data_IF_244024542837
#
_entry.id   IF_244024542837
#
_cell.length_a   1.000
_cell.length_b   1.000
_cell.length_c   1.000
_cell.angle_alpha   90.00
_cell.angle_beta   90.00
_cell.angle_gamma   90.00
#
_symmetry.space_group_name_H-M   'P 1'
#
loop_
_entity.id
_entity.type
_entity.pdbx_description
1 polymer ?
#
# COMPACT_ATOMS: atom_id res chain seq x y z
N UNK A 1 5.52 23.76 14.34
CA UNK A 1 5.58 23.13 13.31
C UNK A 1 6.43 21.35 13.45
N UNK A 2 8.09 21.80 13.72
CA UNK A 2 9.00 20.40 13.82
C UNK A 2 8.57 19.83 15.26
N UNK A 3 8.29 19.99 16.24
CA UNK A 3 7.69 20.05 17.47
C UNK A 3 6.23 19.09 17.38
N UNK A 4 5.09 19.45 16.63
CA UNK A 4 4.19 18.93 15.90
C UNK A 4 4.43 17.47 14.94
N UNK A 5 5.17 17.74 14.06
CA UNK A 5 5.41 16.37 13.34
C UNK A 5 6.31 15.39 14.01
N UNK A 6 7.25 15.93 14.68
CA UNK A 6 8.06 14.82 16.01
C UNK A 6 6.69 14.16 16.92
N UNK A 7 5.86 14.57 17.40
CA UNK A 7 4.69 14.46 18.54
C UNK A 7 3.79 13.70 17.48
N UNK A 8 3.48 14.09 16.07
CA UNK A 8 2.64 12.91 15.30
C UNK A 8 3.12 11.82 14.83
N UNK A 9 4.95 11.67 14.70
CA UNK A 9 5.34 10.42 14.06
C UNK A 9 5.39 9.93 15.87
N UNK A 10 5.80 10.33 17.03
CA UNK A 10 5.30 9.56 18.19
C UNK A 10 4.39 8.76 18.42
N UNK A 11 3.19 9.35 18.00
CA UNK A 11 1.86 9.16 18.20
C UNK A 11 1.38 7.77 17.40
N UNK A 12 1.84 8.03 16.27
CA UNK A 12 2.03 6.46 15.14
C UNK A 12 3.20 5.42 15.60
N UNK A 13 4.45 5.82 16.47
CA UNK A 13 5.11 4.41 17.02
C UNK A 13 4.20 4.27 17.56
N UNK A 14 3.94 4.94 18.94
CA UNK A 14 2.90 4.31 20.01
C UNK A 14 1.84 3.20 19.60
N UNK A 15 1.11 3.96 18.50
CA UNK A 15 -0.54 3.35 17.81
C UNK A 15 0.12 1.85 16.93
N UNK A 16 1.06 1.90 16.60
CA UNK A 16 1.57 0.61 15.92
C UNK A 16 2.04 -0.19 16.49
N UNK A 17 2.97 -0.10 17.90
CA UNK A 17 3.22 -0.57 18.84
C UNK A 17 2.65 -1.33 20.25
N UNK A 18 1.17 -0.45 20.05
CA UNK A 18 -0.03 -0.93 21.21
C UNK A 18 -1.04 -2.10 20.35
N UNK A 19 -0.74 -2.18 18.87
CA UNK A 19 -1.62 -2.30 17.97
C UNK A 19 -1.12 -3.71 17.70
N UNK A 20 0.00 -3.83 16.85
CA UNK A 20 0.77 -5.29 17.66
C UNK A 20 1.02 -5.82 19.07
N UNK A 21 1.06 -5.64 20.08
CA UNK A 21 1.01 -5.73 21.45
C UNK A 21 -0.28 -6.59 21.29
N UNK A 22 -1.33 -5.93 21.20
CA UNK A 22 -2.21 -6.48 21.55
C UNK A 22 -3.10 -7.84 20.22
N UNK A 23 -2.66 -7.59 18.92
CA UNK A 23 -2.33 -9.08 17.95
C UNK A 23 -1.74 -10.03 18.75
N UNK A 24 -0.53 -9.92 19.30
CA UNK A 24 0.52 -10.79 20.40
C UNK A 24 -0.08 -11.69 21.40
N UNK A 25 -1.57 -11.04 21.66
CA UNK A 25 -1.68 -11.81 22.68
C UNK A 25 -2.58 -13.01 22.27
N UNK A 26 -2.46 -13.46 21.62
CA UNK A 26 -3.00 -14.78 20.64
C UNK A 26 -1.33 -15.32 19.69
N UNK A 27 -0.46 -15.93 20.36
CA UNK A 27 0.77 -15.91 19.91
C UNK A 27 0.60 -17.11 18.86
N UNK A 28 -0.33 -17.81 18.88
CA UNK A 28 -0.44 -18.76 17.87
C UNK A 28 -1.33 -18.20 16.20
N UNK A 29 -2.10 -17.14 16.44
CA UNK A 29 -2.59 -16.81 15.48
C UNK A 29 -1.65 -15.77 15.17
N UNK A 30 -0.85 -15.05 15.50
CA UNK A 30 0.23 -14.22 14.83
C UNK A 30 1.50 -14.80 14.30
N UNK A 31 1.92 -15.87 14.58
CA UNK A 31 2.97 -16.59 13.73
C UNK A 31 2.07 -17.03 12.78
N UNK A 32 1.25 -17.83 13.35
CA UNK A 32 0.53 -18.27 11.53
C UNK A 32 0.09 -17.59 10.82
N UNK A 33 -0.61 -16.25 10.86
CA UNK A 33 -0.93 -15.58 9.78
C UNK A 33 0.38 -15.00 9.19
N UNK A 34 1.69 -14.38 9.79
CA UNK A 34 2.67 -14.20 8.93
C UNK A 34 3.21 -15.57 8.08
N UNK A 35 2.99 -16.48 8.82
CA UNK A 35 3.63 -17.76 8.07
C UNK A 35 2.67 -18.53 6.56
N UNK A 36 1.56 -17.92 7.20
CA UNK A 36 0.59 -18.71 5.76
C UNK A 36 0.87 -17.41 4.50
N UNK A 37 1.00 -16.30 5.39
CA UNK A 37 0.85 -15.00 4.01
C UNK A 37 2.54 -15.32 3.32
N UNK A 38 3.41 -15.67 4.02
CA UNK A 38 4.67 -16.01 3.05
C UNK A 38 4.36 -17.25 2.40
N UNK A 39 3.49 -18.31 2.76
CA UNK A 39 3.14 -19.61 2.12
C UNK A 39 2.37 -18.86 0.64
N UNK A 40 1.19 -18.11 1.01
CA UNK A 40 0.43 -17.50 -0.18
C UNK A 40 1.15 -17.30 -1.33
N UNK A 41 2.13 -15.75 -0.86
CA UNK A 41 2.87 -15.43 -1.86
C UNK A 41 3.53 -16.42 -2.51
N UNK A 42 4.53 -17.38 -1.76
CA UNK A 42 5.49 -18.68 -2.38
C UNK A 42 4.48 -19.00 -3.25
N UNK A 43 3.01 -19.64 -3.12
CA UNK A 43 2.26 -20.42 -3.92
C UNK A 43 2.38 -19.81 -5.78
N UNK A 44 2.09 -18.66 -5.32
CA UNK A 44 2.21 -17.90 -6.77
C UNK A 44 3.39 -17.96 -7.49
N UNK A 45 4.64 -18.06 -6.93
CA UNK A 45 6.07 -18.25 -7.68
C UNK A 45 5.94 -19.53 -8.39
N UNK A 46 4.98 -20.74 -8.16
CA UNK A 46 5.09 -22.28 -8.94
C UNK A 46 4.76 -21.96 -10.10
N UNK A 47 3.77 -20.78 -10.00
CA UNK A 47 3.15 -20.78 -11.96
C UNK A 47 4.12 -19.73 -12.81
N UNK A 48 4.53 -19.45 -11.68
CA UNK A 48 6.25 -18.74 -13.22
C UNK A 48 7.15 -19.09 -13.24
N UNK A 49 7.75 -20.42 -12.38
CA UNK A 49 9.10 -21.19 -12.21
C UNK A 49 8.08 -21.76 -13.85
N UNK A 50 7.20 -22.74 -13.52
CA UNK A 50 6.50 -23.30 -15.07
C UNK A 50 6.20 -22.45 -16.06
N UNK A 51 6.08 -21.31 -16.04
CA UNK A 51 5.97 -20.61 -17.38
C UNK A 51 7.45 -20.51 -17.67
N UNK A 52 8.61 -19.77 -16.81
CA UNK A 52 9.71 -19.91 -17.38
C UNK A 52 10.59 -21.10 -17.82
N UNK A 53 10.01 -22.41 -17.52
CA UNK A 53 10.73 -23.50 -18.16
C UNK A 53 9.91 -23.72 -18.91
N UNK A 54 8.98 -22.81 -20.10
CA UNK A 54 8.66 -22.95 -21.61
C UNK A 54 8.70 -21.57 -22.09
N UNK A 55 9.30 -20.89 -21.50
CA UNK A 55 9.88 -19.06 -22.35
C UNK A 55 11.26 -18.88 -21.57
N UNK A 56 12.25 -18.33 -21.96
CA UNK A 56 12.75 -17.41 -21.37
C UNK A 56 13.00 -15.71 -21.11
N UNK A 57 11.97 -15.32 -21.28
CA UNK A 57 11.44 -13.88 -21.28
C UNK A 57 10.00 -13.78 -21.13
N UNK A 58 8.79 -13.60 -20.09
CA UNK A 58 7.62 -13.12 -20.69
C UNK A 58 8.01 -11.36 -20.09
N UNK A 59 6.91 -10.60 -20.98
CA UNK A 59 6.78 -9.14 -21.05
C UNK A 59 7.85 -8.48 -21.32
N UNK A 60 9.23 -9.43 -21.43
CA UNK A 60 10.18 -8.30 -21.51
C UNK A 60 11.21 -8.75 -20.02
N UNK A 61 10.78 -9.51 -18.93
CA UNK A 61 11.44 -9.83 -17.97
C UNK A 61 11.74 -11.53 -17.68
N UNK A 62 12.72 -11.40 -17.24
CA UNK A 62 13.70 -12.64 -16.75
C UNK A 62 13.07 -13.31 -15.40
N UNK A 63 12.90 -14.39 -15.45
CA UNK A 63 12.24 -14.65 -14.23
C UNK A 63 12.83 -14.32 -12.68
N UNK A 64 14.20 -14.67 -12.93
CA UNK A 64 14.53 -13.04 -11.44
C UNK A 64 13.86 -11.74 -11.51
N UNK A 65 14.05 -10.80 -12.56
CA UNK A 65 12.95 -9.65 -11.97
C UNK A 65 11.40 -9.78 -12.18
N UNK A 66 10.86 -10.74 -12.09
CA UNK A 66 10.00 -11.75 -12.05
C UNK A 66 9.57 -11.73 -10.54
N UNK A 67 10.55 -12.02 -9.88
CA UNK A 67 10.46 -12.73 -8.43
C UNK A 67 11.21 -11.23 -7.82
N UNK A 68 11.85 -10.55 -8.26
CA UNK A 68 11.87 -9.21 -7.88
C UNK A 68 11.01 -8.19 -7.35
N UNK A 69 9.58 -8.43 -8.96
CA UNK A 69 8.46 -7.71 -9.19
C UNK A 69 7.32 -8.24 -8.07
N UNK A 70 7.49 -9.70 -7.58
CA UNK A 70 6.40 -10.22 -6.80
C UNK A 70 7.13 -9.51 -5.63
N UNK A 71 8.66 -9.82 -4.95
CA UNK A 71 8.73 -8.99 -3.70
C UNK A 71 8.72 -7.81 -3.52
N UNK A 72 8.73 -6.96 -4.85
CA UNK A 72 8.43 -5.42 -4.80
C UNK A 72 6.46 -5.31 -4.16
N UNK A 73 6.18 -5.62 -4.99
CA UNK A 73 4.75 -6.00 -4.81
C UNK A 73 4.30 -5.99 -3.35
N UNK A 74 4.93 -7.48 -2.93
CA UNK A 74 4.65 -8.03 -1.29
C UNK A 74 4.84 -6.93 -0.69
N UNK A 75 6.26 -6.09 -0.71
CA UNK A 75 7.01 -5.41 0.67
C UNK A 75 6.40 -4.22 0.26
N UNK A 76 5.84 -3.59 -0.73
CA UNK A 76 4.87 -2.04 -0.83
C UNK A 76 3.52 -2.35 -0.49
N UNK A 77 2.86 -3.87 -0.51
CA UNK A 77 1.51 -3.69 0.28
C UNK A 77 1.66 -4.47 1.74
N UNK A 78 2.89 -5.24 2.07
CA UNK A 78 3.22 -5.32 3.22
C UNK A 78 3.08 -3.70 4.21
N UNK A 79 4.17 -2.93 3.74
CA UNK A 79 4.11 -1.40 4.47
C UNK A 79 2.93 -0.70 4.58
N UNK A 80 2.47 -0.58 3.34
CA UNK A 80 0.94 -0.20 3.50
C UNK A 80 -0.49 -0.66 4.07
N UNK A 81 -0.07 -2.16 4.35
CA UNK A 81 -1.22 -2.67 5.43
C UNK A 81 -0.47 -2.60 7.10
N UNK A 82 0.34 -2.92 7.15
CA UNK A 82 1.32 -2.89 8.17
C UNK A 82 0.86 -1.19 9.12
N UNK A 83 1.32 -0.50 8.20
CA UNK A 83 1.31 0.87 9.27
C UNK A 83 0.11 1.67 8.67
N UNK A 84 -0.96 1.19 7.91
CA UNK A 84 -1.85 2.08 7.66
C UNK A 84 -3.11 0.63 6.96
N UNK A 85 -3.03 0.29 7.83
CA UNK A 85 -4.80 -0.94 7.89
C UNK A 85 -5.66 -0.20 7.66
N UNK A 86 -6.09 0.95 8.49
CA UNK A 86 -7.37 1.76 8.28
C UNK A 86 -7.30 2.75 7.40
N UNK A 87 -6.59 3.16 6.77
CA UNK A 87 -6.69 3.43 5.08
C UNK A 87 -7.46 2.64 4.19
N UNK A 88 -7.63 1.58 4.67
CA UNK A 88 -8.11 0.54 3.17
C UNK A 88 -9.89 -0.06 3.93
N UNK A 89 -10.00 0.32 5.23
CA UNK A 89 -11.19 0.75 5.98
C UNK A 89 -11.84 1.87 5.60
N UNK A 90 -11.15 2.73 5.31
CA UNK A 90 -11.77 4.28 5.66
C UNK A 90 -13.31 4.70 5.55
N UNK A 91 -13.80 3.57 4.34
CA UNK A 91 -15.17 4.38 4.03
C UNK A 91 -16.41 3.36 4.92
N UNK A 92 -15.68 2.24 5.44
CA UNK A 92 -16.33 2.14 7.04
C UNK A 92 -16.72 3.05 7.89
N UNK A 93 -15.32 2.92 8.30
CA UNK A 93 -14.92 4.19 9.53
C UNK A 93 -15.46 5.82 9.39
N UNK A 94 -15.46 6.23 7.94
CA UNK A 94 -16.78 7.52 7.78
C UNK A 94 -18.04 7.04 7.75
N UNK A 95 -18.52 5.89 6.81
CA UNK A 95 -19.93 5.41 7.03
C UNK A 95 -20.66 5.02 8.21
N UNK A 96 -19.94 4.44 9.43
CA UNK A 96 -20.36 4.29 10.78
C UNK A 96 -19.81 4.90 11.26
N UNK A 97 -19.55 6.45 11.50
CA UNK A 97 -19.17 7.56 12.34
C UNK A 97 -18.12 7.07 13.00
N UNK A 98 -17.58 6.01 13.44
CA UNK A 98 -16.57 5.90 13.65
C UNK A 98 -15.27 6.83 13.78
N UNK A 99 -15.37 7.78 12.84
CA UNK A 99 -14.24 8.86 12.72
C UNK A 99 -14.64 9.79 13.40
N UNK A 100 -15.68 9.85 14.25
CA UNK A 100 -15.87 10.76 15.07
C UNK A 100 -14.92 11.01 16.57
N UNK A 101 -14.51 9.84 16.61
CA UNK A 101 -13.19 9.26 17.91
C UNK A 101 -12.57 10.45 17.30
N UNK A 102 -11.54 10.70 15.94
CA UNK A 102 -10.30 11.44 15.87
C UNK A 102 -11.20 12.58 15.53
N UNK A 103 -11.88 12.78 15.06
CA UNK A 103 -12.44 14.02 15.37
C UNK A 103 -11.78 15.65 16.96
N UNK A 104 -12.18 14.41 17.86
CA UNK A 104 -12.34 15.18 19.27
C UNK A 104 -10.71 15.38 19.54
N UNK A 105 -9.69 14.33 19.05
CA UNK A 105 -8.15 14.42 19.35
C UNK A 105 -8.18 15.72 18.66
N UNK A 106 -6.69 16.05 19.93
CA UNK A 106 -5.95 17.36 19.50
C UNK A 106 -4.24 16.88 18.15
N UNK A 107 -4.75 16.36 17.43
CA UNK A 107 -3.64 15.61 16.28
C UNK A 107 -4.61 15.61 14.66
N UNK A 108 -3.72 15.24 13.58
CA UNK A 108 -4.30 15.14 12.63
C UNK A 108 -4.92 13.66 12.31
N UNK A 109 -6.49 14.14 11.99
CA UNK A 109 -7.39 13.53 12.39
C UNK A 109 -7.39 12.49 11.01
N UNK A 110 -6.77 12.35 9.80
CA UNK A 110 -6.28 11.81 8.96
C UNK A 110 -5.26 10.84 9.40
N UNK A 111 -4.26 11.09 9.84
CA UNK A 111 -2.54 9.89 9.92
C UNK A 111 -3.61 8.90 11.35
N UNK A 112 -3.84 9.77 12.42
CA UNK A 112 -4.39 9.29 13.59
C UNK A 112 -5.73 7.90 13.01
N UNK A 113 -6.28 8.42 12.18
CA UNK A 113 -6.63 6.84 11.72
C UNK A 113 -6.46 6.14 10.89
N UNK A 114 -6.04 6.19 9.99
CA UNK A 114 -5.06 5.11 9.22
C UNK A 114 -4.23 4.57 9.84
N UNK A 115 -3.70 5.08 10.73
CA UNK A 115 -2.79 4.31 11.56
C UNK A 115 -3.37 3.46 13.10
N UNK A 116 -4.58 3.42 12.97
CA UNK A 116 -4.90 3.01 14.62
C UNK A 116 -5.18 1.63 14.72
N UNK A 117 -4.60 0.82 13.83
CA UNK A 117 -4.77 -0.73 13.82
C UNK A 117 -3.40 -1.45 12.63
N UNK A 118 -3.08 -1.75 13.24
CA UNK A 118 -1.94 -3.12 11.93
C UNK A 118 -2.51 -4.29 11.64
N UNK A 119 -1.78 -4.64 10.70
CA UNK A 119 -2.25 -6.30 10.19
C UNK A 119 -0.97 -7.14 9.77
N UNK A 120 -0.95 -7.85 10.72
CA UNK A 120 0.13 -9.12 11.01
C UNK A 120 0.41 -9.77 9.77
N UNK A 121 -0.29 -10.11 9.30
CA UNK A 121 0.10 -10.71 7.70
C UNK A 121 0.81 -10.38 7.24
N UNK A 122 0.58 -8.51 6.55
CA UNK A 122 1.59 -7.86 6.26
C UNK A 122 2.93 -7.73 6.44
N UNK A 123 3.33 -8.37 7.80
CA UNK A 123 4.71 -9.01 8.10
C UNK A 123 5.34 -10.17 6.97
N UNK A 124 4.45 -10.85 6.88
CA UNK A 124 4.54 -12.06 6.23
C UNK A 124 4.76 -11.78 4.76
N UNK A 125 4.21 -10.41 4.26
CA UNK A 125 4.60 -9.63 3.01
C UNK A 125 6.32 -9.01 2.70
N UNK A 126 6.27 -8.55 3.69
CA UNK A 126 7.71 -7.75 4.08
C UNK A 126 8.74 -8.86 4.31
N UNK A 127 8.46 -9.62 4.91
CA UNK A 127 9.33 -11.04 5.28
C UNK A 127 9.73 -11.57 3.37
N UNK A 128 8.69 -11.81 2.83
CA UNK A 128 8.62 -12.62 1.36
C UNK A 128 9.21 -11.75 0.58
N UNK A 129 8.98 -10.57 0.68
CA UNK A 129 9.70 -9.43 -0.37
C UNK A 129 11.35 -9.45 -0.28
N UNK A 130 11.60 -8.93 1.09
CA UNK A 130 13.18 -9.69 1.15
C UNK A 130 14.03 -10.48 1.23
N UNK A 131 12.80 -11.77 1.06
CA UNK A 131 13.87 -13.29 0.93
C UNK A 131 13.57 -13.01 -1.14
N UNK A 132 12.69 -12.74 -1.78
CA UNK A 132 13.05 -12.12 -3.08
C UNK A 132 13.97 -11.64 -3.68
N UNK A 133 14.59 -10.38 -2.92
CA UNK A 133 15.42 -9.21 -3.00
C UNK A 133 17.00 -10.35 -2.88
N UNK A 134 17.13 -11.11 -1.50
CA UNK A 134 17.99 -11.92 -1.74
C UNK A 134 18.34 -12.79 -3.39
N UNK A 135 16.82 -13.15 -3.04
CA UNK A 135 17.25 -13.92 -4.90
C UNK A 135 17.68 -13.45 -5.73
N UNK A 136 16.83 -12.25 -6.01
CA UNK A 136 17.06 -11.46 -7.16
C UNK A 136 18.80 -11.24 -6.67
N UNK A 137 20.15 -10.72 -5.85
CA UNK A 137 20.65 -10.46 -5.69
C UNK A 137 20.98 -9.17 -4.65
N UNK A 138 21.24 -9.43 -3.43
CA UNK A 138 21.69 -8.90 -2.49
C UNK A 138 22.92 -7.90 -2.16
N UNK A 139 22.82 -6.59 -2.55
CA UNK A 139 24.04 -6.04 -2.32
C UNK A 139 23.33 -4.33 -1.54
N UNK A 140 24.16 -4.00 -1.26
CA UNK A 140 23.71 -2.51 -0.32
C UNK A 140 23.16 -1.75 -1.41
N UNK A 141 23.59 -1.53 -2.76
CA UNK A 141 22.73 -0.73 -3.82
C UNK A 141 21.59 -1.30 -3.73
N UNK A 142 21.61 -2.90 -4.07
CA UNK A 142 19.65 -2.86 -4.17
C UNK A 142 19.04 -2.74 -2.88
N UNK A 143 19.62 -3.40 -1.66
CA UNK A 143 19.08 -3.37 -0.28
C UNK A 143 18.42 -1.57 -0.21
N UNK A 144 19.13 -0.59 -0.73
CA UNK A 144 18.83 0.88 -0.02
C UNK A 144 17.39 1.62 -1.21
N UNK A 145 17.62 0.93 -2.49
CA UNK A 145 16.56 0.95 -3.57
C UNK A 145 15.69 0.27 -3.35
N UNK A 146 15.63 -0.84 -3.06
CA UNK A 146 14.57 -1.93 -2.70
C UNK A 146 13.79 -1.13 -1.79
N UNK A 147 13.97 -1.06 -0.48
CA UNK A 147 13.65 -0.50 0.89
C UNK A 147 13.59 0.98 0.41
N UNK A 148 13.99 1.93 0.06
CA UNK A 148 13.39 2.99 -0.38
C UNK A 148 11.26 3.46 -1.39
N UNK A 149 11.73 2.53 -2.39
CA UNK A 149 10.93 2.57 -3.11
C UNK A 149 9.94 1.79 -2.75
N UNK A 150 9.86 0.62 -1.91
CA UNK A 150 8.85 0.15 -1.08
C UNK A 150 7.97 0.97 -0.14
N UNK A 151 8.94 1.49 1.13
CA UNK A 151 7.98 2.73 0.85
C UNK A 151 7.49 3.94 0.57
N UNK A 152 8.07 4.30 -0.98
CA UNK A 152 7.44 5.21 -1.26
C UNK A 152 6.46 4.62 -2.36
N UNK A 153 6.52 3.26 -2.62
CA UNK A 153 5.26 3.12 -3.51
C UNK A 153 3.84 2.20 -2.17
N UNK A 154 4.43 2.32 -1.02
CA UNK A 154 4.36 2.00 0.28
C UNK A 154 3.15 3.45 0.46
N UNK A 155 3.40 4.28 0.56
CA UNK A 155 3.03 5.57 0.74
C UNK A 155 1.79 5.96 -0.46
N UNK A 156 2.43 5.75 -1.78
CA UNK A 156 1.22 5.64 -3.12
C UNK A 156 0.00 4.93 -2.70
N UNK A 157 0.48 3.66 -2.43
CA UNK A 157 -0.90 2.64 -2.46
C UNK A 157 -2.06 3.28 -1.25
N UNK A 158 -1.40 3.57 -0.27
CA UNK A 158 -2.07 4.22 1.07
C UNK A 158 -2.95 5.71 0.73
N UNK A 159 -2.25 6.46 -0.17
CA UNK A 159 -2.90 7.83 -0.94
C UNK A 159 -4.12 7.41 -2.13
N UNK A 160 -3.53 6.41 -2.73
CA UNK A 160 -4.86 6.01 -3.35
C UNK A 160 -5.83 5.40 -2.69
N UNK A 161 -5.46 4.22 -1.50
CA UNK A 161 -6.64 4.06 -1.08
C UNK A 161 -7.45 5.08 -0.10
N UNK A 162 -6.86 5.83 0.35
CA UNK A 162 -7.71 7.11 1.04
C UNK A 162 -8.39 8.19 0.27
N UNK A 163 -7.82 8.73 -0.65
CA UNK A 163 -8.70 9.04 -2.48
C UNK A 163 -9.81 8.24 -2.43
N UNK A 164 -9.54 7.08 -2.75
CA UNK A 164 -10.60 6.21 -3.55
C UNK A 164 -11.94 5.97 -2.07
N UNK A 165 -11.75 5.94 -0.44
CA UNK A 165 -12.20 6.05 0.06
C UNK A 165 -12.97 7.63 0.39
N UNK A 166 -12.17 8.42 0.37
CA UNK A 166 -12.97 9.61 0.75
C UNK A 166 -14.08 10.29 -0.15
N UNK A 167 -13.96 9.49 -1.01
CA UNK A 167 -15.50 9.80 -2.33
C UNK A 167 -16.71 9.69 -1.14
N UNK A 168 -16.36 8.35 -0.25
CA UNK A 168 -17.44 8.59 1.25
C UNK A 168 -18.48 9.53 1.35
N UNK A 169 -17.64 10.34 1.82
CA UNK A 169 -18.13 12.16 1.68
C UNK A 169 -19.06 12.26 0.73
N UNK A 170 -18.61 12.15 -0.36
CA UNK A 170 -20.09 12.89 -1.33
C UNK A 170 -21.02 12.10 -2.27
N UNK A 171 -20.72 10.34 -1.96
CA UNK A 171 -21.39 9.48 -2.68
C UNK A 171 -21.96 8.54 -1.95
N UNK A 172 -21.21 8.58 -0.55
CA UNK A 172 -21.99 7.38 0.17
C UNK A 172 -21.26 6.29 0.31
N UNK A 173 -22.11 4.92 0.33
CA UNK A 173 -21.72 3.39 0.09
C UNK A 173 -20.22 3.32 -1.44
N UNK A 174 -18.89 3.83 -1.24
CA UNK A 174 -18.43 3.67 -2.38
C UNK A 174 -17.21 2.46 -2.32
N UNK A 175 -17.46 1.18 -1.24
CA UNK A 175 -16.69 0.48 -0.38
C UNK A 175 -16.27 -0.75 -2.19
N UNK A 176 -16.89 -1.07 -3.20
CA UNK A 176 -16.99 -1.54 -4.29
C UNK A 176 -15.73 -1.28 -4.86
N UNK A 177 -16.04 0.38 -4.96
CA UNK A 177 -15.20 1.12 -5.66
C UNK A 177 -13.76 1.47 -5.17
N UNK A 178 -13.52 1.74 -4.29
CA UNK A 178 -12.27 1.84 -3.22
C UNK A 178 -11.70 0.09 -3.08
N UNK A 179 -12.33 -1.30 -2.57
CA UNK A 179 -11.82 -2.03 -2.76
C UNK A 179 -11.68 -2.99 -4.39
N UNK A 180 -12.20 -2.57 -5.39
CA UNK A 180 -11.81 -2.78 -6.22
C UNK A 180 -10.73 -2.31 -6.71
N UNK A 181 -10.47 -0.75 -6.83
CA UNK A 181 -9.03 0.01 -7.03
C UNK A 181 -7.89 -1.10 -6.40
N UNK A 182 -8.36 -1.05 -4.80
CA UNK A 182 -6.84 -1.86 -4.30
C UNK A 182 -6.67 -3.58 -4.83
N UNK A 183 -8.23 -3.89 -5.25
CA UNK A 183 -7.60 -5.43 -5.53
C UNK A 183 -6.56 -5.09 -6.90
N UNK A 184 -7.23 -4.36 -7.55
CA UNK A 184 -6.76 -4.45 -8.98
C UNK A 184 -4.90 -3.97 -8.83
N UNK A 185 -4.59 -2.88 -8.26
CA UNK A 185 -3.45 -2.71 -7.80
C UNK A 185 -2.40 -4.07 -7.24
N UNK A 186 -2.97 -4.62 -6.64
CA UNK A 186 -2.80 -5.77 -6.07
C UNK A 186 -2.08 -6.68 -7.02
N UNK A 187 -3.12 -7.05 -7.96
CA UNK A 187 -3.51 -7.72 -8.81
C UNK A 187 -2.10 -7.98 -10.00
N UNK A 188 -2.63 -6.54 -10.67
CA UNK A 188 -1.87 -5.93 -11.62
C UNK A 188 -0.10 -5.82 -11.32
N UNK A 189 0.43 -5.00 -9.87
CA UNK A 189 1.50 -5.49 -9.50
C UNK A 189 2.16 -5.75 -9.76
N UNK A 190 1.66 -7.30 -9.67
CA UNK A 190 2.62 -8.82 -9.71
C UNK A 190 2.64 -8.98 -11.12
N UNK A 191 2.34 -8.68 -12.27
CA UNK A 191 2.56 -8.98 -13.67
C UNK A 191 3.57 -8.23 -14.17
N UNK A 192 4.89 -8.80 -15.55
CA UNK A 192 5.28 -7.76 -16.23
C UNK A 192 4.66 -6.54 -16.98
N UNK A 193 5.60 -5.45 -16.46
CA UNK A 193 4.30 -4.34 -17.52
C UNK A 193 4.60 -4.20 -19.28
N UNK A 194 5.38 -5.36 -19.59
CA UNK A 194 5.61 -5.51 -20.91
C UNK A 194 4.19 -6.14 -21.75
N UNK A 195 3.14 -6.95 -20.70
CA UNK A 195 2.56 -7.41 -20.94
C UNK A 195 1.56 -7.04 -21.95
N UNK A 196 1.20 -5.16 -20.88
CA UNK A 196 -0.10 -4.80 -21.16
C UNK A 196 0.32 -3.87 -21.84
N UNK A 197 -0.49 -3.45 -22.94
CA UNK A 197 -0.28 -2.23 -24.28
C UNK A 197 -1.49 -1.01 -24.38
N UNK A 198 -1.26 -0.08 -25.09
CA UNK A 198 -2.35 0.85 -25.01
C UNK A 198 -2.53 1.22 -24.10
N UNK A 199 -4.11 0.89 -23.96
CA UNK A 199 -4.86 2.10 -23.02
C UNK A 199 -4.88 1.38 -21.78
N UNK A 200 -4.56 0.07 -21.43
CA UNK A 200 -4.48 -0.32 -19.99
C UNK A 200 -3.19 -0.10 -19.48
N UNK A 201 -1.91 0.06 -20.19
CA UNK A 201 -0.67 0.29 -19.89
C UNK A 201 -1.12 2.01 -19.31
N UNK A 202 -1.43 2.83 -20.20
CA UNK A 202 -1.89 4.37 -19.73
C UNK A 202 -2.56 4.44 -18.40
N UNK A 203 -3.41 3.61 -18.03
CA UNK A 203 -4.16 3.36 -16.51
C UNK A 203 -3.62 3.16 -15.53
N UNK A 204 -2.35 2.16 -15.86
CA UNK A 204 -1.44 2.04 -14.70
C UNK A 204 -0.56 3.27 -14.89
N UNK A 205 -0.68 4.28 -15.00
CA UNK A 205 0.06 5.50 -15.04
C UNK A 205 -0.87 6.48 -14.55
N UNK A 206 -2.37 6.39 -14.35
CA UNK A 206 -2.83 7.54 -14.02
C UNK A 206 -4.02 7.46 -12.82
N UNK A 207 -4.78 6.57 -12.86
CA UNK A 207 -6.29 6.38 -12.59
C UNK A 207 -5.24 5.17 -11.49
N UNK A 208 -4.64 4.10 -11.64
CA UNK A 208 -3.86 2.75 -10.99
C UNK A 208 -2.51 3.29 -10.98
N UNK A 209 -1.94 3.67 -9.94
CA UNK A 209 -0.21 4.38 -9.98
C UNK A 209 0.73 3.19 -10.54
N UNK A 210 0.28 1.95 -10.74
CA UNK A 210 1.40 0.72 -10.47
C UNK A 210 2.26 1.04 -10.98
N UNK A 211 2.40 1.62 -12.12
CA UNK A 211 3.63 2.18 -12.51
C UNK A 211 4.63 2.47 -12.48
N UNK A 212 4.42 3.60 -11.18
CA UNK A 212 5.16 4.33 -10.83
C UNK A 212 5.48 2.95 -9.53
N UNK A 213 4.55 2.52 -8.85
CA UNK A 213 4.68 2.18 -7.56
C UNK A 213 5.81 0.47 -7.77
N UNK A 214 5.27 0.33 -9.13
CA UNK A 214 6.28 -1.25 -9.02
C UNK A 214 6.97 -1.09 -10.79
N UNK A 215 6.86 -0.74 -11.75
CA UNK A 215 7.52 -1.06 -12.74
C UNK A 215 8.52 -0.68 -12.71
N UNK A 216 8.57 1.08 -12.61
CA UNK A 216 9.50 2.03 -12.73
C UNK A 216 10.76 1.87 -11.96
N UNK A 217 10.63 1.81 -10.37
CA UNK A 217 11.34 0.67 -9.41
C UNK A 217 12.21 -0.37 -9.74
N UNK A 218 11.97 -1.63 -10.33
CA UNK A 218 12.40 -2.77 -11.32
C UNK A 218 13.21 -1.99 -12.45
N UNK A 219 13.04 -1.13 -12.94
CA UNK A 219 13.46 -0.72 -14.26
C UNK A 219 15.00 0.18 -13.46
N UNK A 220 14.49 0.81 -12.56
CA UNK A 220 15.49 1.49 -11.89
C UNK A 220 16.51 0.52 -11.12
N UNK A 221 15.97 -0.82 -10.53
CA UNK A 221 17.32 -1.33 -9.71
C UNK A 221 17.60 -2.41 -11.08
N UNK A 222 17.87 -2.29 -11.97
CA UNK A 222 17.95 -3.03 -13.45
C UNK A 222 18.84 -2.08 -14.16
N UNK A 223 18.41 -0.83 -14.03
CA UNK A 223 19.30 0.21 -15.04
C UNK A 223 18.88 1.46 -14.22
N UNK A 224 19.95 1.97 -13.64
CA UNK A 224 19.49 2.98 -12.83
C UNK A 224 19.45 3.90 -13.36
N UNK A 225 18.74 5.26 -12.92
CA UNK A 225 17.94 6.32 -14.25
C UNK A 225 17.54 7.58 -12.78
N UNK A 226 18.36 8.08 -12.79
CA UNK A 226 18.08 9.40 -11.93
C UNK A 226 16.91 10.41 -11.88
N UNK A 227 16.53 10.22 -13.68
CA UNK A 227 15.26 11.14 -13.47
C UNK A 227 13.89 10.43 -13.67
N UNK A 228 14.03 8.87 -13.67
CA UNK A 228 13.14 7.98 -13.30
C UNK A 228 12.63 8.20 -11.68
N UNK A 229 13.70 7.76 -10.66
CA UNK A 229 13.72 8.20 -8.95
C UNK A 229 13.08 9.50 -8.70
N UNK A 230 13.22 10.62 -9.62
CA UNK A 230 12.39 11.72 -9.46
C UNK A 230 11.28 11.93 -9.74
N UNK A 231 10.94 11.60 -10.69
CA UNK A 231 9.56 11.30 -11.20
C UNK A 231 8.68 10.33 -10.14
N UNK A 232 9.36 9.26 -9.65
CA UNK A 232 8.62 7.98 -8.74
C UNK A 232 8.77 8.91 -7.19
N UNK A 233 9.64 9.66 -6.88
CA UNK A 233 9.47 10.97 -5.15
C UNK A 233 8.52 12.09 -5.58
N UNK A 234 8.01 12.54 -7.30
CA UNK A 234 7.09 13.71 -7.37
C UNK A 234 5.60 13.23 -7.46
N UNK A 235 5.70 11.57 -8.14
CA UNK A 235 4.40 11.35 -7.54
C UNK A 235 3.74 10.96 -6.34
N UNK A 236 4.97 10.34 -5.56
CA UNK A 236 4.82 9.69 -4.39
C UNK A 236 4.05 11.07 -3.65
N UNK A 237 4.72 12.26 -4.07
CA UNK A 237 4.50 13.80 -3.02
C UNK A 237 3.57 13.86 -3.42
N UNK A 238 2.76 14.08 -5.25
CA UNK A 238 1.66 14.05 -5.54
C UNK A 238 0.03 13.66 -4.95
N UNK A 239 0.46 12.16 -5.20
CA UNK A 239 -0.77 11.20 -4.67
C UNK A 239 -0.84 11.62 -3.38
N UNK A 240 0.17 11.92 -1.84
CA UNK A 240 0.00 11.93 -0.12
C UNK A 240 -0.73 12.98 -0.18
N UNK A 241 -0.13 14.46 -1.08
CA UNK A 241 -0.68 16.21 -1.13
C UNK A 241 -2.39 15.41 -1.38
N UNK A 242 -2.58 14.91 -2.60
CA UNK A 242 -3.53 14.89 -3.36
C UNK A 242 -4.91 14.50 -1.99
N UNK A 243 -4.34 13.33 -1.47
CA UNK A 243 -5.14 12.45 -0.71
C UNK A 243 -5.49 13.55 0.71
N UNK A 244 -4.58 14.18 0.94
CA UNK A 244 -4.53 15.15 2.48
C UNK A 244 -5.88 16.10 2.05
N UNK A 245 -5.64 16.36 0.08
CA UNK A 245 -6.64 17.70 -0.04
C UNK A 245 -7.54 16.95 -0.31
N UNK A 246 -8.47 16.06 -0.59
CA UNK A 246 -9.39 15.25 -1.05
C UNK A 246 -9.96 14.82 0.33
N UNK A 247 -8.89 14.40 1.47
CA UNK A 247 -9.88 13.87 2.37
C UNK A 247 -10.42 15.16 3.10
N UNK A 248 -9.42 16.27 3.18
CA UNK A 248 -9.72 17.19 3.98
C UNK A 248 -11.05 18.12 3.37
N UNK A 249 -11.41 18.50 2.76
CA UNK A 249 -12.26 18.72 1.56
C UNK A 249 -13.79 18.13 1.48
N UNK A 250 -13.22 16.65 1.88
CA UNK A 250 -14.95 15.62 2.31
C UNK A 250 -15.04 15.62 3.30
N UNK A 251 -14.14 16.16 4.70
CA UNK A 251 -14.44 16.35 5.70
C UNK A 251 -15.24 17.06 6.56
N UNK A 252 -15.05 18.39 5.43
CA UNK A 252 -16.09 19.66 5.99
C UNK A 252 -17.91 19.09 4.93
N UNK A 253 -17.91 17.97 4.59
CA UNK A 253 -19.17 17.60 4.61
C UNK A 253 -19.68 16.46 5.39
N UNK A 254 -18.79 15.73 5.91
CA UNK A 254 -18.69 14.94 7.13
C UNK A 254 -20.08 15.26 7.62
N UNK A 255 -21.13 14.63 8.26
CA UNK A 255 -21.81 14.73 9.47
C UNK A 255 -21.79 13.31 9.91
N UNK A 256 -22.13 13.27 11.43
CA UNK A 256 -21.46 11.64 12.34
C UNK A 256 -23.53 11.15 12.04
N UNK A 257 -22.75 9.93 12.57
CA UNK A 257 -24.01 8.99 11.90
C UNK A 257 -25.40 8.79 12.89
N UNK A 258 -24.90 9.62 13.45
CA UNK A 258 -25.74 9.75 14.75
C UNK A 258 -26.60 10.97 14.02
N UNK A 259 -26.86 11.81 13.01
CA UNK A 259 -27.51 13.12 12.65
C UNK A 259 -28.09 12.21 11.25
N UNK A 260 -27.57 11.09 10.80
CA UNK A 260 -28.10 10.48 9.43
C UNK A 260 -29.19 9.97 9.81
N UNK A 261 -29.42 9.19 11.17
CA UNK A 261 -30.08 8.18 11.76
C UNK A 261 -31.48 9.12 12.00
N UNK A 262 -31.25 10.29 12.37
CA UNK A 262 -31.80 11.58 12.50
C UNK A 262 -33.26 12.15 11.17
N UNK A 263 -32.53 11.63 10.16
CA UNK A 263 -33.26 12.26 8.85
C UNK A 263 -33.78 11.29 8.03
N UNK A 264 -34.36 10.06 8.59
CA UNK A 264 -35.09 9.15 7.97
C UNK A 264 -36.35 9.26 9.12
#
# INVERSE_FOLDING_TARGET
MLMEVKNQIKIVLLSTKYALQREMLNKVTFFSNIIFMILNNASFIVQWIILFSLKEEVGGYTLKQVLLLWGFAASTFGISRFFFKEAFNLTETINTGKLDAYLIQPKNVLISCITSSVEVSAIGDLLYGFIMLFVYGLNLKNLLLFTLFSILGGLTVVSISVIYSSLTFWFGKVDIISNTANSLMINFATYPDGIFKGFIKLLFYTILPIGFVNFLPIKIMTEFNLLSMLIILFCTIFFVSLAFIIFYRGLRKYSSSNLMNARI
#
